data_IF_953497493083
#
_entry.id   IF_953497493083
#
_cell.length_a   1.000
_cell.length_b   1.000
_cell.length_c   1.000
_cell.angle_alpha   90.00
_cell.angle_beta   90.00
_cell.angle_gamma   90.00
#
_symmetry.space_group_name_H-M   'P 1'
#
loop_
_entity.id
_entity.type
_entity.pdbx_description
1 polymer ?
#
# COMPACT_ATOMS: atom_id res chain seq x y z
N UNK A 1 3.49 -11.63 -16.77
CA UNK A 1 3.80 -10.59 -15.61
C UNK A 1 4.38 -9.58 -16.31
N UNK A 2 4.16 -8.53 -16.02
CA UNK A 2 3.77 -6.92 -17.06
C UNK A 2 5.26 -6.40 -16.65
N UNK A 3 6.09 -6.56 -17.94
CA UNK A 3 7.42 -5.42 -18.01
C UNK A 3 6.93 -3.83 -17.81
N UNK A 4 7.47 -3.58 -17.46
CA UNK A 4 7.20 -1.98 -17.26
C UNK A 4 8.35 -0.90 -16.60
N UNK A 5 8.20 0.37 -16.84
CA UNK A 5 8.92 1.48 -16.31
C UNK A 5 9.12 1.10 -15.16
N UNK A 6 10.73 1.39 -14.40
CA UNK A 6 10.86 1.05 -13.18
C UNK A 6 10.89 2.18 -12.14
N UNK A 7 10.09 1.68 -11.41
CA UNK A 7 9.78 2.35 -10.16
C UNK A 7 11.03 3.00 -8.84
N UNK A 8 10.85 3.90 -9.08
CA UNK A 8 11.70 4.71 -7.57
C UNK A 8 11.46 5.53 -6.78
N UNK A 9 11.70 6.17 -5.57
CA UNK A 9 11.43 7.28 -4.68
C UNK A 9 10.87 8.31 -5.74
N UNK A 10 9.99 8.84 -5.03
CA UNK A 10 8.83 10.00 -5.65
C UNK A 10 8.37 9.43 -7.07
N UNK A 11 8.37 8.43 -7.10
CA UNK A 11 7.44 8.25 -8.39
C UNK A 11 5.95 8.70 -8.04
N UNK A 12 5.37 9.04 -8.74
CA UNK A 12 3.53 9.55 -8.73
C UNK A 12 2.98 7.73 -8.48
N UNK A 13 2.40 7.97 -7.04
CA UNK A 13 1.51 6.81 -7.09
C UNK A 13 -0.50 7.55 -7.42
N UNK A 14 -1.14 6.49 -7.19
CA UNK A 14 -2.53 6.89 -7.48
C UNK A 14 -3.70 7.90 -6.50
N UNK A 15 -2.70 7.37 -5.03
CA UNK A 15 -3.80 8.15 -4.20
C UNK A 15 -3.02 9.79 -3.76
N UNK A 16 -3.82 10.49 -3.42
CA UNK A 16 -3.59 11.58 -3.36
C UNK A 16 -2.58 12.48 -2.81
N UNK A 17 -2.58 11.26 -1.35
CA UNK A 17 -1.79 11.98 0.30
C UNK A 17 -0.75 11.34 0.29
N UNK A 18 0.48 11.54 0.28
CA UNK A 18 1.20 12.19 -0.74
C UNK A 18 0.86 10.98 -1.99
N UNK A 19 0.98 12.24 -2.86
CA UNK A 19 0.85 11.27 -4.54
C UNK A 19 2.13 11.05 -4.87
N UNK A 20 2.93 10.32 -3.78
CA UNK A 20 4.46 9.98 -5.00
C UNK A 20 5.04 8.85 -3.47
N UNK A 21 5.82 7.98 -4.04
CA UNK A 21 6.61 7.16 -3.84
C UNK A 21 7.21 7.78 -2.10
N UNK A 22 7.47 7.22 -1.20
CA UNK A 22 7.60 7.58 0.33
C UNK A 22 7.00 7.79 1.13
N UNK A 23 7.94 7.79 2.44
CA UNK A 23 9.18 7.88 2.81
C UNK A 23 9.65 7.09 3.08
N UNK A 24 9.77 5.60 2.54
CA UNK A 24 10.75 4.75 1.70
C UNK A 24 12.09 5.05 1.74
N UNK A 25 13.32 4.84 1.78
CA UNK A 25 14.69 5.28 0.96
C UNK A 25 14.61 5.10 0.14
N UNK A 26 13.93 4.01 -0.73
CA UNK A 26 14.75 3.30 -1.84
C UNK A 26 15.65 2.26 -2.07
N UNK A 27 16.55 2.21 -3.07
CA UNK A 27 17.82 1.21 -2.64
C UNK A 27 18.80 2.31 -2.45
N UNK A 28 20.14 1.86 -1.35
CA UNK A 28 21.56 2.82 -1.06
C UNK A 28 21.86 2.59 -2.47
N UNK A 29 22.24 1.72 -3.09
CA UNK A 29 23.22 1.65 -3.78
C UNK A 29 22.51 1.40 -5.77
N UNK A 30 21.61 1.18 -6.00
CA UNK A 30 21.05 1.10 -7.30
C UNK A 30 19.65 2.60 -7.68
N UNK A 31 20.57 3.21 -8.42
CA UNK A 31 20.31 4.84 -9.00
C UNK A 31 19.46 4.65 -9.89
N UNK A 32 18.13 5.00 -10.50
CA UNK A 32 17.77 4.70 -11.59
C UNK A 32 17.14 6.11 -11.94
N UNK A 33 17.42 6.56 -13.07
CA UNK A 33 17.73 7.89 -13.83
C UNK A 33 17.67 8.83 -12.72
N UNK A 34 18.97 9.38 -11.68
CA UNK A 34 19.13 9.70 -10.69
C UNK A 34 18.58 9.42 -9.09
N UNK A 35 17.71 8.67 -9.10
CA UNK A 35 16.39 8.53 -7.80
C UNK A 35 16.85 7.35 -7.17
N UNK A 36 16.76 6.46 -6.03
CA UNK A 36 16.61 5.33 -5.39
C UNK A 36 15.52 4.48 -6.16
N UNK A 37 16.50 3.50 -6.48
CA UNK A 37 15.28 2.30 -7.30
C UNK A 37 13.91 1.85 -5.55
N UNK A 38 12.91 2.02 -6.30
CA UNK A 38 11.76 1.30 -5.03
C UNK A 38 11.91 0.02 -5.39
N UNK A 39 11.49 -0.72 -4.03
CA UNK A 39 11.64 -2.57 -3.86
C UNK A 39 10.64 -2.73 -3.11
N UNK A 40 10.03 -3.56 -3.75
CA UNK A 40 8.66 -4.99 -3.26
C UNK A 40 8.87 -5.63 -2.18
N UNK A 41 8.13 -5.85 -1.50
CA UNK A 41 8.33 -7.17 -0.17
C UNK A 41 8.65 -8.52 -1.33
N UNK A 42 8.84 -9.79 -0.57
CA UNK A 42 9.10 -10.75 -1.28
C UNK A 42 8.00 -11.52 -1.17
N UNK A 43 7.36 -12.04 -2.74
CA UNK A 43 6.40 -12.84 -2.45
C UNK A 43 5.60 -13.69 -1.50
N UNK A 44 6.36 -14.39 -0.56
CA UNK A 44 5.72 -15.59 0.26
C UNK A 44 5.20 -14.41 1.84
N UNK A 45 5.75 -13.14 1.40
CA UNK A 45 5.31 -11.82 2.92
C UNK A 45 3.98 -11.35 1.50
N UNK A 46 4.16 -11.02 0.67
CA UNK A 46 2.77 -10.62 -0.18
C UNK A 46 1.66 -11.79 0.47
N UNK A 47 1.92 -13.07 -0.24
CA UNK A 47 0.68 -13.65 -0.06
C UNK A 47 -0.05 -13.29 1.29
N UNK A 48 0.58 -13.18 2.20
CA UNK A 48 0.32 -13.56 3.70
C UNK A 48 -0.60 -11.94 4.28
N UNK A 49 0.36 -10.64 3.70
CA UNK A 49 -0.53 -9.73 3.79
C UNK A 49 -1.96 -9.56 2.74
N UNK A 50 -1.87 -9.90 1.69
CA UNK A 50 -2.97 -10.52 1.29
C UNK A 50 -4.09 -10.85 1.43
N UNK A 51 -4.01 -12.03 2.20
CA UNK A 51 -4.88 -12.85 3.28
C UNK A 51 -5.82 -12.13 4.31
N UNK A 52 -4.12 -11.14 4.96
CA UNK A 52 -4.70 -10.72 6.27
C UNK A 52 -5.63 -9.36 5.60
N UNK A 53 -5.45 -8.79 4.53
CA UNK A 53 -6.01 -7.63 3.74
C UNK A 53 -7.37 -8.15 3.58
N UNK A 54 -7.66 -9.02 2.68
CA UNK A 54 -9.01 -9.53 2.47
C UNK A 54 -9.67 -9.76 3.42
N UNK A 55 -9.42 -10.18 4.77
CA UNK A 55 -10.22 -10.53 5.83
C UNK A 55 -10.80 -9.03 6.98
N UNK A 56 -9.10 -7.99 6.77
CA UNK A 56 -9.64 -6.65 7.19
C UNK A 56 -10.60 -5.47 6.00
N UNK A 57 -10.75 -6.26 4.81
CA UNK A 57 -11.39 -5.70 3.85
C UNK A 57 -12.86 -5.90 4.00
N UNK A 58 -13.64 -7.26 4.11
CA UNK A 58 -14.65 -7.33 4.89
C UNK A 58 -15.28 -6.47 6.02
N UNK A 59 -14.24 -6.73 6.90
CA UNK A 59 -14.43 -5.97 8.22
C UNK A 59 -15.00 -5.18 8.11
N UNK A 60 -14.42 -4.23 7.31
CA UNK A 60 -14.67 -2.16 7.33
C UNK A 60 -15.80 -2.34 6.68
N UNK A 61 -15.95 -3.17 5.27
CA UNK A 61 -17.18 -3.69 4.49
C UNK A 61 -18.42 -3.16 5.30
N UNK A 62 -18.17 -4.22 5.94
CA UNK A 62 -19.52 -4.33 7.09
C UNK A 62 -19.55 -3.22 8.35
N UNK A 63 -18.70 -2.88 8.47
CA UNK A 63 -19.13 -2.04 9.48
C UNK A 63 -19.32 -0.08 8.69
N UNK A 64 -18.90 -0.07 7.45
CA UNK A 64 -19.40 1.09 6.72
C UNK A 64 -20.83 0.83 6.51
N UNK A 65 -21.26 -0.59 5.96
CA UNK A 65 -22.36 -0.98 5.76
C UNK A 65 -23.39 -0.57 7.17
N UNK A 66 -23.34 -1.27 8.33
CA UNK A 66 -23.96 -0.94 9.25
C UNK A 66 -23.97 0.80 9.56
N UNK A 67 -22.85 1.47 9.30
CA UNK A 67 -23.26 2.84 9.49
C UNK A 67 -24.24 2.98 8.27
N UNK A 68 -23.90 2.97 7.59
CA UNK A 68 -25.18 3.42 6.66
C UNK A 68 -26.44 3.07 6.17
N UNK A 69 -27.09 1.25 6.90
CA UNK A 69 -28.14 1.34 7.60
C UNK A 69 -28.89 1.83 8.77
N UNK A 70 -27.72 2.54 9.51
CA UNK A 70 -28.42 3.30 10.50
C UNK A 70 -28.58 4.91 10.04
N UNK A 71 -28.33 5.16 8.80
CA UNK A 71 -28.34 6.87 8.61
C UNK A 71 -29.63 7.30 8.96
N UNK A 72 -30.02 8.50 9.50
CA UNK A 72 -30.93 9.00 9.49
C UNK A 72 -31.92 8.67 10.55
N UNK A 73 -31.00 7.89 11.35
CA UNK A 73 -32.06 7.03 12.88
C UNK A 73 -31.05 7.54 13.53
N UNK A 74 -31.64 7.65 15.43
CA UNK A 74 -30.71 8.38 16.60
C UNK A 74 -29.63 7.33 16.70
N UNK A 75 -29.47 5.77 15.96
CA UNK A 75 -28.62 5.14 16.10
C UNK A 75 -27.29 5.19 14.73
N UNK A 76 -27.25 6.21 14.03
CA UNK A 76 -26.67 6.50 14.02
C UNK A 76 -24.99 7.32 14.25
N UNK A 77 -25.08 8.40 14.86
CA UNK A 77 -23.79 8.12 15.65
C UNK A 77 -22.94 7.04 16.45
N UNK A 78 -23.69 6.13 17.04
CA UNK A 78 -23.42 4.96 17.34
C UNK A 78 -22.50 3.91 16.25
N UNK A 79 -23.07 3.45 15.07
CA UNK A 79 -22.97 2.91 14.21
C UNK A 79 -21.57 3.55 13.72
N UNK A 80 -21.26 5.18 13.58
CA UNK A 80 -20.50 5.55 12.67
C UNK A 80 -19.06 5.30 14.04
N UNK A 81 -19.11 5.23 15.51
CA UNK A 81 -18.34 5.47 16.10
C UNK A 81 -17.90 3.67 16.37
N UNK A 82 -18.77 3.07 15.97
CA UNK A 82 -18.18 1.23 15.85
C UNK A 82 -17.02 1.46 14.47
N UNK A 83 -17.63 1.78 13.26
CA UNK A 83 -17.00 1.88 12.38
C UNK A 83 -15.17 2.41 12.50
N UNK A 84 -15.46 3.57 12.56
CA UNK A 84 -13.94 4.39 13.07
C UNK A 84 -13.54 3.52 14.31
N UNK A 85 -13.98 2.84 15.41
CA UNK A 85 -13.19 1.78 16.17
C UNK A 85 -12.94 0.67 15.28
N UNK A 86 -13.44 0.60 14.74
CA UNK A 86 -13.02 -0.90 13.42
C UNK A 86 -12.19 -0.63 12.34
N UNK A 87 -12.21 0.41 11.59
CA UNK A 87 -10.91 0.88 11.15
C UNK A 87 -9.64 1.29 11.58
N UNK A 88 -10.12 1.98 13.13
CA UNK A 88 -8.72 2.27 13.73
C UNK A 88 -8.10 0.87 14.25
N UNK A 89 -8.18 -0.02 14.74
CA UNK A 89 -8.21 -1.54 14.51
C UNK A 89 -7.19 -2.46 13.65
N UNK A 90 -8.18 -2.27 12.45
CA UNK A 90 -7.43 -2.18 11.17
C UNK A 90 -6.29 -1.92 10.85
N UNK A 91 -6.63 -0.41 11.00
CA UNK A 91 -5.21 0.55 10.93
C UNK A 91 -4.03 0.23 11.12
N UNK A 92 -4.14 0.29 12.97
CA UNK A 92 -2.85 -0.85 13.80
C UNK A 92 -2.72 -2.00 13.50
N UNK A 93 -3.28 -3.15 13.33
CA UNK A 93 -3.34 -4.46 13.36
C UNK A 93 -2.50 -4.59 11.88
N UNK A 94 -2.64 -4.16 10.78
CA UNK A 94 -2.39 -4.41 9.31
C UNK A 94 -1.33 -3.40 8.98
N UNK A 95 -1.55 -2.40 9.66
CA UNK A 95 0.12 -1.33 9.51
C UNK A 95 1.22 -1.68 10.31
N UNK A 96 0.90 -2.78 11.57
CA UNK A 96 2.10 -3.04 12.10
C UNK A 96 2.38 -4.64 11.10
N UNK A 97 1.69 -5.17 10.84
CA UNK A 97 1.93 -6.61 10.01
C UNK A 97 3.01 -6.35 8.85
N UNK A 98 2.10 -4.98 8.02
CA UNK A 98 2.91 -4.41 6.47
C UNK A 98 4.21 -3.80 7.03
N UNK A 99 4.41 -3.28 8.38
CA UNK A 99 5.60 -2.54 8.26
C UNK A 99 6.80 -3.77 8.81
N UNK A 100 6.40 -4.80 9.29
CA UNK A 100 7.30 -6.17 9.88
C UNK A 100 7.74 -7.10 8.42
N UNK A 101 6.53 -6.89 7.38
CA UNK A 101 6.57 -7.79 6.12
C UNK A 101 7.97 -7.12 5.61
N UNK A 102 7.74 -5.51 5.38
CA UNK A 102 8.56 -5.18 4.28
C UNK A 102 10.26 -5.47 4.41
N UNK A 103 10.38 -6.13 5.83
CA UNK A 103 11.64 -6.96 6.23
C UNK A 103 13.04 -6.06 4.95
N UNK A 104 13.11 -4.29 4.93
CA UNK A 104 13.79 -3.72 4.21
C UNK A 104 13.55 -3.44 3.02
N UNK A 105 12.14 -3.79 2.68
CA UNK A 105 11.80 -3.48 0.93
C UNK A 105 11.35 -1.90 1.96
N UNK A 106 10.74 -1.25 0.84
CA UNK A 106 10.49 0.04 0.62
C UNK A 106 8.72 0.53 1.21
N UNK A 107 8.77 1.24 2.11
CA UNK A 107 6.90 1.42 2.80
C UNK A 107 6.94 2.93 2.03
N UNK A 108 5.49 3.01 1.47
CA UNK A 108 4.94 4.05 1.33
C UNK A 108 4.25 4.49 2.66
N UNK A 109 3.90 5.85 2.96
CA UNK A 109 2.98 6.32 3.71
C UNK A 109 1.88 6.91 3.52
N UNK A 110 0.86 6.48 3.48
CA UNK A 110 -0.76 6.94 2.45
C UNK A 110 -1.40 7.73 3.69
N UNK A 111 -1.13 8.83 3.60
CA UNK A 111 -1.59 9.46 4.53
C UNK A 111 -3.46 9.96 4.09
N UNK A 112 -3.73 9.74 2.80
CA UNK A 112 -5.28 9.41 2.57
C UNK A 112 -6.10 9.31 3.74
N UNK A 113 -7.00 10.28 4.56
CA UNK A 113 -7.82 10.05 5.15
C UNK A 113 -8.90 8.83 4.53
N UNK A 114 -9.49 7.92 5.63
CA UNK A 114 -11.02 6.87 5.33
C UNK A 114 -11.49 7.57 6.78
N UNK A 115 -12.49 8.65 6.75
CA UNK A 115 -12.79 9.38 8.04
C UNK A 115 -11.60 9.89 8.49
N UNK A 116 -11.70 9.00 9.41
CA UNK A 116 -10.60 8.55 10.50
C UNK A 116 -9.86 6.94 10.41
N UNK A 117 -8.95 6.50 10.35
CA UNK A 117 -7.78 7.09 10.28
C UNK A 117 -7.41 7.10 8.98
N UNK A 118 -5.89 7.63 8.63
CA UNK A 118 -5.47 7.54 7.35
C UNK A 118 -5.14 6.09 6.69
N UNK A 119 -4.94 6.04 5.49
CA UNK A 119 -4.80 4.29 5.19
C UNK A 119 -3.11 3.60 5.34
N UNK A 120 -2.60 4.49 6.05
CA UNK A 120 -1.20 4.09 6.82
C UNK A 120 0.01 3.45 5.89
N UNK A 121 0.87 2.80 6.66
CA UNK A 121 1.85 2.05 5.51
C UNK A 121 2.02 0.98 4.65
N UNK A 122 1.86 1.37 3.13
CA UNK A 122 1.87 0.58 2.11
C UNK A 122 2.91 0.13 1.15
N UNK A 123 2.85 -1.25 1.22
CA UNK A 123 4.16 -2.11 0.14
C UNK A 123 3.77 -2.31 -1.13
N UNK A 124 4.95 -2.28 -1.58
CA UNK A 124 4.51 -3.60 -3.06
C UNK A 124 4.46 -4.66 -2.92
N UNK A 125 3.26 -5.19 -3.58
CA UNK A 125 3.09 -7.10 -3.28
C UNK A 125 3.25 -7.56 -4.53
N UNK A 126 3.47 -6.84 -5.31
CA UNK A 126 3.59 -7.39 -6.83
C UNK A 126 4.57 -7.02 -7.91
N UNK A 127 5.43 -6.86 -7.64
CA UNK A 127 6.66 -6.37 -7.84
C UNK A 127 7.66 -7.85 -8.94
N UNK A 128 8.90 -7.52 -8.95
CA UNK A 128 9.55 -8.01 -10.42
C UNK A 128 9.89 -9.59 -9.79
N UNK A 129 9.24 -10.67 -11.06
CA UNK A 129 9.80 -11.77 -10.15
C UNK A 129 11.38 -12.44 -10.86
N UNK A 130 11.52 -11.69 -11.50
CA UNK A 130 13.15 -12.27 -12.64
C UNK A 130 13.86 -11.04 -12.05
N UNK A 131 13.96 -9.93 -11.60
CA UNK A 131 14.85 -8.39 -10.93
C UNK A 131 14.69 -8.28 -9.81
N UNK A 132 15.76 -8.35 -8.58
CA UNK A 132 15.59 -8.25 -8.01
C UNK A 132 17.08 -7.20 -7.63
N UNK A 133 16.43 -5.75 -6.68
CA UNK A 133 17.66 -4.84 -6.25
C UNK A 133 17.76 -5.37 -4.56
N UNK A 134 18.84 -5.43 -4.20
CA UNK A 134 19.26 -5.64 -2.78
C UNK A 134 18.41 -6.83 -1.96
N UNK A 135 18.59 -7.64 -3.22
CA UNK A 135 17.56 -8.97 -2.85
C UNK A 135 16.22 -8.96 -2.73
N UNK A 136 15.30 -8.20 -2.73
CA UNK A 136 14.28 -7.49 -3.13
C UNK A 136 13.47 -7.26 -4.82
N UNK A 137 12.05 -7.74 -4.98
CA UNK A 137 11.38 -7.26 -6.25
C UNK A 137 11.77 -5.74 -6.16
N UNK A 138 12.13 -5.96 -7.55
CA UNK A 138 12.31 -4.86 -8.00
C UNK A 138 11.12 -3.76 -8.41
N UNK A 139 10.72 -2.81 -7.95
CA UNK A 139 9.70 -2.42 -8.56
C UNK A 139 9.03 -1.37 -9.96
N UNK A 140 7.96 -1.61 -10.56
CA UNK A 140 7.37 -1.16 -11.71
C UNK A 140 6.69 0.35 -11.90
N UNK A 141 6.47 0.61 -12.47
CA UNK A 141 5.13 1.44 -13.09
C UNK A 141 3.63 0.31 -12.89
N UNK A 142 2.55 0.53 -12.13
CA UNK A 142 1.09 -0.81 -12.44
C UNK A 142 1.64 -1.38 -10.90
N UNK A 143 2.47 -1.50 -10.66
CA UNK A 143 2.60 -2.63 -9.25
C UNK A 143 1.56 -1.98 -8.79
N UNK A 144 0.89 -3.13 -7.41
CA UNK A 144 0.27 -2.51 -6.38
C UNK A 144 0.69 -2.43 -5.25
N UNK A 145 0.26 -1.37 -4.17
CA UNK A 145 0.80 -1.18 -3.06
C UNK A 145 -0.48 -1.77 -2.17
N UNK A 146 -0.09 -2.47 -1.33
CA UNK A 146 -1.22 -2.82 -0.04
C UNK A 146 -1.10 -2.26 1.05
N UNK A 147 -2.03 -1.24 1.49
CA UNK A 147 -2.49 -0.61 2.22
C UNK A 147 -3.47 -1.44 3.57
N UNK A 148 -3.41 -0.72 5.05
CA UNK A 148 -4.20 -1.46 5.65
C UNK A 148 -5.49 -0.77 5.55
N UNK A 149 -5.90 0.26 4.88
CA UNK A 149 -7.15 0.84 4.67
C UNK A 149 -6.83 1.40 3.18
N UNK A 150 -8.36 1.65 2.63
CA UNK A 150 -8.12 2.73 1.18
C UNK A 150 -9.03 1.46 -0.14
N UNK A 151 -8.95 2.38 -1.00
CA UNK A 151 -8.97 1.36 -2.19
C UNK A 151 -7.44 1.11 -2.57
N UNK A 152 -7.29 0.24 -3.48
CA UNK A 152 -6.19 -0.10 -3.80
C UNK A 152 -5.08 1.04 -4.28
N UNK A 153 -4.38 1.29 -4.22
CA UNK A 153 -3.24 2.10 -4.95
C UNK A 153 -1.94 1.55 -5.32
N UNK A 154 -1.47 2.03 -6.48
CA UNK A 154 -0.41 1.55 -7.73
C UNK A 154 0.32 2.79 -8.01
N UNK A 155 1.34 2.42 -8.38
CA UNK A 155 2.26 3.02 -8.84
C UNK A 155 2.04 3.48 -9.88
N UNK A 156 2.07 5.09 -10.53
CA UNK A 156 1.04 5.73 -11.31
C UNK A 156 2.43 5.85 -12.60
N UNK A 157 3.45 6.17 -12.04
CA UNK A 157 5.22 6.42 -13.28
C UNK A 157 6.06 5.79 -12.91
N UNK A 158 6.90 5.27 -13.71
CA UNK A 158 7.84 5.04 -13.51
C UNK A 158 8.94 5.75 -14.03
N UNK A 159 10.26 5.12 -14.28
CA UNK A 159 11.66 6.02 -15.17
C UNK A 159 11.22 4.89 -16.75
N UNK A 160 10.92 5.85 -17.75
CA UNK A 160 10.89 5.40 -18.83
C UNK A 160 11.58 4.80 -19.38
N UNK A 161 13.17 5.20 -18.92
CA UNK A 161 14.51 4.93 -19.74
C UNK A 161 14.73 3.98 -19.43
N UNK A 162 14.16 2.91 -18.04
CA UNK A 162 14.57 1.84 -17.32
C UNK A 162 13.32 0.65 -17.21
N UNK A 163 13.69 -0.21 -18.07
CA UNK A 163 12.62 -0.85 -18.21
C UNK A 163 12.93 -2.11 -17.22
N UNK A 164 12.07 -2.92 -16.21
CA UNK A 164 11.87 -3.70 -15.72
C UNK A 164 11.04 -5.12 -16.09
N UNK A 165 11.89 -6.32 -16.13
CA UNK A 165 10.80 -7.55 -16.22
C UNK A 165 9.72 -7.73 -15.50
N UNK A 166 9.11 -9.02 -16.09
CA UNK A 166 8.17 -9.79 -15.28
C UNK A 166 8.34 -10.46 -14.41
#
# INVERSE_FOLDING_TARGET
MPTGPAARVTDSVSHPLPPVLGPGPGSSNTIIGWLPAWRGILAAAAAALQVAKQAADIAVQAAESATKAASGTPGAPAAYAAEQATKGAIAAALGSAITSAAAGADIHACTVPSPVPPHGPGVVIDGSKTVTINFLPACRQGDSLLEPLGPPNKIAKGETTVTIGG
#
